data_IF_146026732031
#
_entry.id   IF_146026732031
#
_cell.length_a   1.000
_cell.length_b   1.000
_cell.length_c   1.000
_cell.angle_alpha   90.00
_cell.angle_beta   90.00
_cell.angle_gamma   90.00
#
_symmetry.space_group_name_H-M   'P 1'
#
loop_
_entity.id
_entity.type
_entity.pdbx_description
1 polymer ?
#
# COMPACT_ATOMS: atom_id res chain seq x y z
N UNK A 1 -24.08 -9.23 2.12
CA UNK A 1 -23.67 -8.54 1.02
C UNK A 1 -22.41 -8.53 0.64
N UNK A 2 -21.37 -9.17 1.60
CA UNK A 2 -20.01 -9.45 1.68
C UNK A 2 -19.64 -10.34 0.12
N UNK A 3 -20.28 -10.99 -0.59
CA UNK A 3 -19.56 -11.92 -1.63
C UNK A 3 -19.51 -10.72 -3.12
N UNK A 4 -19.86 -9.55 -2.66
CA UNK A 4 -19.67 -8.45 -3.97
C UNK A 4 -18.55 -8.16 -3.89
N UNK A 5 -17.71 -7.64 -2.64
CA UNK A 5 -16.37 -7.04 -2.40
C UNK A 5 -15.33 -8.38 -2.95
N UNK A 6 -15.36 -9.18 -2.58
CA UNK A 6 -14.40 -10.44 -3.19
C UNK A 6 -14.62 -10.55 -4.87
N UNK A 7 -15.74 -10.13 -5.48
CA UNK A 7 -15.62 -10.49 -6.51
C UNK A 7 -14.83 -9.48 -7.26
N UNK A 8 -15.17 -7.82 -6.36
CA UNK A 8 -14.99 -6.60 -6.88
C UNK A 8 -12.79 -6.80 -6.47
N UNK A 9 -12.54 -7.60 -5.57
CA UNK A 9 -10.91 -7.66 -4.73
C UNK A 9 -10.57 -8.26 -6.44
N UNK A 10 -11.41 -9.50 -6.60
CA UNK A 10 -10.89 -10.35 -7.90
C UNK A 10 -10.55 -9.94 -9.19
N UNK A 11 -11.28 -8.91 -9.31
CA UNK A 11 -11.06 -7.72 -10.40
C UNK A 11 -10.62 -7.07 -10.56
N UNK A 12 -9.77 -6.36 -9.40
CA UNK A 12 -8.90 -5.17 -9.04
C UNK A 12 -7.43 -6.35 -9.22
N UNK A 13 -7.14 -7.33 -8.89
CA UNK A 13 -6.09 -8.28 -8.81
C UNK A 13 -6.16 -8.80 -10.19
N UNK A 14 -6.86 -8.73 -11.09
CA UNK A 14 -7.02 -9.06 -12.19
C UNK A 14 -6.43 -7.85 -13.38
N UNK A 15 -7.23 -7.29 -13.02
CA UNK A 15 -6.57 -6.01 -13.91
C UNK A 15 -4.90 -5.38 -13.17
N UNK A 16 -4.67 -5.53 -12.09
CA UNK A 16 -3.15 -5.07 -11.64
C UNK A 16 -2.11 -5.88 -12.03
N UNK A 17 -2.99 -7.21 -12.35
CA UNK A 17 -1.51 -7.97 -12.87
C UNK A 17 -1.40 -8.03 -14.26
N UNK A 18 -2.89 -7.60 -14.86
CA UNK A 18 -2.61 -7.09 -16.35
C UNK A 18 -1.70 -6.19 -16.52
N UNK A 19 -1.85 -5.08 -15.64
CA UNK A 19 -1.27 -3.76 -15.37
C UNK A 19 0.59 -4.37 -15.48
N UNK A 20 0.84 -4.81 -14.71
CA UNK A 20 2.28 -5.42 -14.41
C UNK A 20 2.85 -6.16 -15.53
N UNK A 21 2.03 -7.21 -16.54
CA UNK A 21 2.15 -7.60 -17.27
C UNK A 21 3.12 -6.88 -18.74
N UNK A 22 2.02 -5.81 -18.87
CA UNK A 22 2.14 -4.62 -19.74
C UNK A 22 3.58 -4.08 -19.32
N UNK A 23 3.73 -3.90 -17.79
CA UNK A 23 4.74 -2.87 -17.66
C UNK A 23 6.28 -3.93 -17.83
N UNK A 24 6.27 -5.26 -17.27
CA UNK A 24 7.34 -6.01 -17.28
C UNK A 24 7.85 -6.67 -18.68
N UNK A 25 6.51 -6.77 -19.72
CA UNK A 25 6.82 -6.86 -20.74
C UNK A 25 7.58 -5.64 -21.94
N UNK A 26 6.98 -4.53 -21.76
CA UNK A 26 7.92 -3.57 -22.09
C UNK A 26 9.58 -2.95 -21.55
N UNK A 27 9.57 -3.12 -20.31
CA UNK A 27 10.62 -3.52 -19.79
C UNK A 27 11.50 -3.85 -19.94
N UNK A 28 11.33 -5.49 -20.07
CA UNK A 28 12.12 -6.69 -20.56
C UNK A 28 12.40 -6.47 -22.09
N UNK A 29 10.91 -5.98 -22.65
CA UNK A 29 11.56 -5.37 -24.43
C UNK A 29 12.85 -4.63 -24.23
N UNK A 30 12.70 -3.20 -23.34
CA UNK A 30 13.81 -2.76 -23.73
C UNK A 30 15.08 -2.88 -23.28
N UNK A 31 15.28 -3.74 -22.31
CA UNK A 31 16.29 -4.07 -21.85
C UNK A 31 16.91 -5.50 -22.76
N UNK A 32 16.34 -5.43 -24.51
CA UNK A 32 16.61 -6.59 -24.89
C UNK A 32 16.31 -8.23 -24.26
N UNK A 33 15.66 -8.55 -23.69
CA UNK A 33 15.47 -10.11 -23.37
C UNK A 33 15.04 -10.90 -23.88
N UNK A 34 16.19 -11.93 -24.37
CA UNK A 34 15.20 -12.87 -25.10
C UNK A 34 14.03 -13.46 -24.03
N UNK A 35 12.93 -14.02 -25.09
CA UNK A 35 11.79 -14.49 -24.68
C UNK A 35 10.80 -13.57 -23.68
N UNK A 36 11.30 -12.53 -23.84
CA UNK A 36 10.62 -11.08 -22.93
C UNK A 36 8.93 -11.46 -22.28
N UNK A 37 8.23 -11.79 -23.77
CA UNK A 37 6.32 -12.18 -23.28
C UNK A 37 6.32 -13.37 -22.28
N UNK A 38 7.36 -14.30 -22.82
CA UNK A 38 7.02 -15.62 -21.72
C UNK A 38 7.21 -15.57 -20.39
N UNK A 39 8.84 -14.85 -20.24
CA UNK A 39 9.25 -14.14 -18.73
C UNK A 39 8.61 -13.25 -18.05
N UNK A 40 7.31 -12.18 -19.23
CA UNK A 40 6.52 -11.24 -18.50
C UNK A 40 5.50 -11.58 -18.17
N UNK A 41 4.60 -12.82 -18.77
CA UNK A 41 3.80 -13.92 -18.27
C UNK A 41 4.04 -14.62 -16.78
N UNK A 42 5.48 -15.04 -16.76
CA UNK A 42 5.93 -15.83 -16.10
C UNK A 42 5.49 -14.96 -14.79
N UNK A 43 6.07 -13.68 -14.62
CA UNK A 43 5.94 -12.80 -13.55
C UNK A 43 4.99 -12.32 -13.16
N UNK A 44 3.61 -12.06 -14.13
CA UNK A 44 2.49 -11.46 -13.92
C UNK A 44 1.42 -12.72 -13.32
N UNK A 45 1.82 -14.07 -13.41
CA UNK A 45 1.45 -15.00 -12.99
C UNK A 45 1.76 -15.21 -11.36
N UNK A 46 3.07 -14.96 -11.03
CA UNK A 46 3.20 -15.28 -9.42
C UNK A 46 2.85 -14.07 -8.98
N UNK A 47 2.61 -12.78 -9.98
CA UNK A 47 1.99 -11.17 -9.29
C UNK A 47 0.54 -11.31 -9.06
N UNK A 48 0.11 -12.16 -9.46
CA UNK A 48 -1.50 -12.69 -8.98
C UNK A 48 -1.47 -13.00 -7.30
N UNK A 49 -0.05 -13.72 -6.55
CA UNK A 49 -0.10 -13.57 -5.49
C UNK A 49 0.06 -12.75 -4.36
N UNK A 50 -0.95 -11.62 -4.14
CA UNK A 50 -0.66 -10.85 -3.48
C UNK A 50 0.52 -10.08 -2.29
N UNK A 51 1.33 -11.14 -2.02
CA UNK A 51 2.47 -10.89 -0.57
C UNK A 51 3.33 -11.23 -1.31
N UNK A 52 3.88 -12.19 -2.84
CA UNK A 52 4.82 -12.38 -3.29
C UNK A 52 4.97 -11.31 -4.20
N UNK A 53 4.43 -11.28 -4.97
CA UNK A 53 4.07 -10.28 -5.58
C UNK A 53 5.23 -10.30 -7.21
N UNK A 54 5.83 -9.83 -8.21
CA UNK A 54 6.58 -9.53 -8.98
C UNK A 54 7.66 -9.60 -8.09
N UNK A 55 8.34 -9.59 -7.07
CA UNK A 55 9.31 -9.97 -6.52
C UNK A 55 10.25 -11.10 -6.45
N UNK A 56 9.19 -12.40 -5.90
CA UNK A 56 9.72 -13.72 -6.23
C UNK A 56 10.23 -13.84 -7.57
N UNK A 57 10.26 -13.25 -8.12
CA UNK A 57 10.97 -13.87 -9.83
C UNK A 57 12.07 -12.53 -10.17
N UNK A 58 11.61 -11.17 -10.19
CA UNK A 58 12.76 -10.46 -10.67
C UNK A 58 13.81 -10.19 -9.00
N UNK A 59 13.62 -10.99 -8.31
CA UNK A 59 14.86 -10.38 -7.26
C UNK A 59 15.21 -12.05 -7.09
N UNK A 60 15.53 -12.68 -7.56
CA UNK A 60 16.58 -14.20 -7.66
C UNK A 60 16.95 -13.73 -8.68
N UNK A 61 16.01 -13.38 -9.72
CA UNK A 61 16.65 -12.97 -11.08
C UNK A 61 17.84 -12.31 -11.43
N UNK A 62 17.75 -10.71 -10.48
CA UNK A 62 18.34 -9.59 -10.10
C UNK A 62 19.59 -10.29 -9.70
N UNK A 63 19.51 -11.06 -8.88
CA UNK A 63 20.62 -11.45 -7.97
C UNK A 63 21.82 -12.33 -9.03
N UNK A 64 21.19 -13.14 -9.34
CA UNK A 64 21.57 -14.23 -10.60
C UNK A 64 22.20 -13.43 -11.51
N UNK A 65 21.81 -12.06 -12.05
CA UNK A 65 22.41 -11.09 -13.10
C UNK A 65 23.36 -10.11 -12.50
N UNK A 66 23.51 -10.18 -11.08
CA UNK A 66 24.63 -9.52 -10.32
C UNK A 66 25.87 -10.57 -10.42
N UNK A 67 25.61 -11.76 -10.13
CA UNK A 67 26.28 -12.60 -10.12
C UNK A 67 27.27 -13.33 -11.09
N UNK A 68 26.83 -13.29 -12.73
CA UNK A 68 27.25 -12.75 -13.59
C UNK A 68 27.20 -11.54 -14.59
N UNK A 69 27.82 -10.63 -13.55
CA UNK A 69 28.34 -9.43 -13.95
C UNK A 69 27.52 -8.54 -15.16
N UNK A 70 26.79 -9.13 -15.24
CA UNK A 70 25.09 -8.26 -15.74
C UNK A 70 24.79 -6.94 -15.30
N UNK A 71 25.67 -6.17 -14.77
CA UNK A 71 25.48 -5.57 -13.37
C UNK A 71 23.85 -4.33 -14.63
N UNK A 72 23.58 -3.88 -16.11
CA UNK A 72 22.96 -2.92 -16.86
C UNK A 72 21.11 -3.89 -16.88
N UNK A 73 21.61 -4.74 -16.94
CA UNK A 73 20.38 -5.78 -17.39
C UNK A 73 19.97 -5.91 -15.71
N UNK A 74 20.94 -6.53 -14.71
CA UNK A 74 20.09 -6.53 -13.19
C UNK A 74 19.66 -4.79 -12.93
N UNK A 75 19.87 -3.76 -13.11
CA UNK A 75 19.68 -2.53 -12.76
C UNK A 75 17.95 -2.07 -13.74
N UNK A 76 18.13 -2.52 -14.80
CA UNK A 76 17.19 -2.56 -15.24
C UNK A 76 15.63 -3.62 -15.12
N UNK A 77 16.17 -4.38 -14.74
CA UNK A 77 14.99 -5.46 -13.43
C UNK A 77 14.71 -4.43 -12.52
N UNK A 78 15.71 -3.96 -12.01
CA UNK A 78 15.41 -3.21 -10.58
C UNK A 78 14.42 -2.27 -10.59
N UNK A 79 14.25 -1.19 -11.82
CA UNK A 79 13.54 -0.32 -12.10
C UNK A 79 12.68 -0.57 -12.41
N UNK A 80 12.20 -2.30 -12.97
CA UNK A 80 11.32 -2.13 -13.77
C UNK A 80 10.27 -3.09 -12.18
N UNK A 81 11.09 -3.16 -10.98
CA UNK A 81 10.22 -4.22 -10.03
C UNK A 81 10.12 -2.96 -9.07
N UNK A 82 10.44 -1.71 -9.42
CA UNK A 82 9.90 -0.69 -8.43
C UNK A 82 9.02 0.33 -8.88
N UNK A 83 8.77 0.24 -10.56
CA UNK A 83 7.41 0.78 -10.60
C UNK A 83 6.58 -0.48 -10.28
N UNK A 84 6.54 -1.82 -10.77
CA UNK A 84 5.96 -2.41 -9.98
C UNK A 84 5.29 -2.40 -8.49
N UNK A 85 6.21 -2.26 -7.81
CA UNK A 85 6.16 -1.84 -6.47
C UNK A 85 5.13 -0.18 -6.32
N UNK A 86 5.57 0.84 -6.70
CA UNK A 86 4.87 2.08 -7.04
C UNK A 86 3.70 1.53 -7.41
N UNK A 87 3.23 1.02 -8.67
CA UNK A 87 1.94 0.86 -9.11
C UNK A 87 0.81 0.17 -7.78
N UNK A 88 1.45 -1.22 -7.37
CA UNK A 88 0.97 -1.86 -6.24
C UNK A 88 0.51 -1.25 -4.83
N UNK A 89 1.36 -0.14 -4.84
CA UNK A 89 1.18 1.24 -3.20
C UNK A 89 -0.10 1.76 -3.28
N UNK A 90 -0.09 2.27 -4.54
CA UNK A 90 -1.14 2.94 -5.56
C UNK A 90 -2.15 2.39 -5.54
N UNK A 91 -1.94 1.11 -5.71
CA UNK A 91 -3.22 0.71 -6.00
C UNK A 91 -4.18 -0.35 -4.65
N UNK A 92 -3.47 -0.90 -4.15
CA UNK A 92 -3.72 -0.88 -2.81
C UNK A 92 -4.90 -0.45 -2.02
N UNK A 93 -4.17 1.23 -1.51
CA UNK A 93 -5.51 2.09 -0.91
C UNK A 93 -6.65 2.49 -2.12
N UNK A 94 -6.68 2.09 -3.34
CA UNK A 94 -7.70 2.67 -4.20
C UNK A 94 -8.59 1.08 -4.06
N UNK A 95 -7.73 -0.39 -4.03
CA UNK A 95 -9.05 -1.46 -3.90
C UNK A 95 -9.16 -1.44 -2.28
N UNK A 96 -8.86 -1.55 -1.69
CA UNK A 96 -9.06 -1.13 0.16
C UNK A 96 -9.84 -0.05 0.44
N UNK A 97 -10.09 1.12 -0.25
CA UNK A 97 -9.93 2.25 0.56
C UNK A 97 -11.06 2.94 -0.07
N UNK A 98 -12.20 2.77 0.39
CA UNK A 98 -13.29 3.86 0.33
C UNK A 98 -13.67 4.17 1.58
N UNK A 99 -12.23 4.21 2.53
CA UNK A 99 -12.65 4.64 4.20
C UNK A 99 -11.20 5.19 4.52
N UNK A 100 -10.07 5.38 3.89
CA UNK A 100 -8.90 6.60 4.25
C UNK A 100 -8.95 7.75 4.07
N UNK A 101 -9.63 8.34 5.15
CA UNK A 101 -9.37 10.00 4.68
C UNK A 101 -8.27 11.03 5.59
N UNK A 102 -6.76 9.64 4.61
CA UNK A 102 -5.82 10.40 4.57
C UNK A 102 -5.49 10.62 2.92
N UNK A 103 -4.91 12.41 3.10
CA UNK A 103 -4.96 12.74 1.16
C UNK A 103 -3.53 11.52 0.84
N UNK A 104 -3.92 10.49 -0.60
CA UNK A 104 -2.93 9.68 -0.51
C UNK A 104 -1.88 10.09 -1.30
N UNK A 105 -1.45 11.54 -2.05
CA UNK A 105 -0.72 12.32 -2.30
C UNK A 105 0.29 12.39 -1.43
N UNK A 106 0.66 12.29 0.03
CA UNK A 106 1.75 12.90 0.88
C UNK A 106 2.45 11.09 0.87
N UNK A 107 1.76 10.17 1.03
CA UNK A 107 2.42 8.62 1.12
C UNK A 107 3.27 8.86 -0.48
N UNK A 108 2.45 8.76 -1.73
CA UNK A 108 2.96 8.89 -3.13
C UNK A 108 4.48 9.77 -2.95
N UNK A 109 4.35 10.99 -1.95
CA UNK A 109 6.05 12.29 -1.83
C UNK A 109 6.78 11.80 -1.11
N UNK A 110 6.37 10.66 -0.52
CA UNK A 110 7.07 10.22 1.05
C UNK A 110 7.70 8.70 0.15
N UNK A 111 7.75 8.05 -0.55
CA UNK A 111 8.07 6.98 -1.19
C UNK A 111 9.34 7.86 -2.56
N UNK A 112 8.45 8.11 -3.07
CA UNK A 112 9.18 9.12 -4.10
C UNK A 112 11.09 9.94 -3.39
N UNK A 113 10.31 10.37 -1.94
CA UNK A 113 11.84 11.09 -1.33
C UNK A 113 12.56 10.15 -1.20
N UNK A 114 12.55 9.19 -0.94
CA UNK A 114 12.58 8.01 0.25
C UNK A 114 13.56 7.25 -1.08
N UNK A 115 12.90 7.12 -2.36
CA UNK A 115 13.42 6.96 -3.59
C UNK A 115 14.66 7.57 -4.02
N UNK A 116 14.89 8.96 -3.82
CA UNK A 116 15.45 9.45 -4.50
C UNK A 116 17.12 9.80 -3.43
N UNK A 117 16.41 9.52 -1.93
CA UNK A 117 17.82 9.46 -0.90
C UNK A 117 18.16 8.06 -0.63
N UNK A 118 17.66 6.95 -0.94
CA UNK A 118 18.10 5.57 -0.31
C UNK A 118 17.86 4.90 -1.83
N UNK A 119 16.88 4.52 -2.90
CA UNK A 119 16.96 3.96 -3.85
C UNK A 119 15.92 3.00 -3.53
N UNK A 120 15.86 2.13 -3.55
CA UNK A 120 15.34 0.39 -3.11
C UNK A 120 15.04 0.76 -1.34
N UNK A 121 15.83 0.42 -0.40
CA UNK A 121 16.42 0.40 0.38
C UNK A 121 15.62 1.78 1.28
N UNK A 122 15.71 2.69 0.52
CA UNK A 122 14.93 4.03 1.53
C UNK A 122 13.65 3.63 0.99
N UNK A 123 12.93 2.82 -0.19
CA UNK A 123 11.46 2.74 0.28
C UNK A 123 11.01 1.48 0.85
N UNK A 124 12.28 0.58 1.28
CA UNK A 124 11.75 0.11 2.37
C UNK A 124 11.68 0.20 3.94
N UNK A 125 12.40 1.27 4.23
CA UNK A 125 12.60 1.82 5.49
C UNK A 125 11.34 3.28 5.82
N UNK A 126 10.67 3.76 4.31
CA UNK A 126 10.15 4.45 4.49
C UNK A 126 8.85 4.23 4.27
N UNK A 127 8.51 3.04 4.31
CA UNK A 127 7.26 2.23 4.39
C UNK A 127 7.23 1.76 5.62
N UNK A 128 8.20 1.21 6.23
CA UNK A 128 8.44 0.84 8.30
C UNK A 128 7.84 2.25 8.63
N UNK A 129 8.90 3.12 8.52
CA UNK A 129 8.48 4.52 9.34
C UNK A 129 7.02 5.39 9.10
N UNK A 130 6.68 4.98 7.95
CA UNK A 130 5.19 5.55 7.84
C UNK A 130 4.10 4.76 8.47
N UNK A 131 4.14 3.28 8.54
CA UNK A 131 3.39 2.52 9.42
C UNK A 131 3.40 3.00 10.74
N UNK A 132 4.80 3.10 11.13
CA UNK A 132 4.99 3.34 12.83
C UNK A 132 3.86 4.52 12.84
N UNK A 133 4.58 5.60 12.20
CA UNK A 133 3.84 7.28 12.18
C UNK A 133 2.73 6.79 11.97
N UNK A 134 1.62 5.92 11.23
CA UNK A 134 0.32 5.44 10.84
C UNK A 134 -0.09 4.98 12.60
N UNK A 135 0.67 4.10 13.04
CA UNK A 135 0.18 3.37 14.56
C UNK A 135 -0.26 4.42 15.70
N UNK A 136 0.80 5.50 15.62
CA UNK A 136 0.92 6.24 16.46
C UNK A 136 0.07 7.00 16.34
N UNK A 137 -0.49 7.66 15.49
CA UNK A 137 -0.96 9.01 15.56
C UNK A 137 -2.82 8.16 15.55
N UNK A 138 -3.22 6.76 14.76
CA UNK A 138 -4.09 6.00 15.05
C UNK A 138 -4.56 6.02 16.72
N UNK A 139 -3.08 5.87 17.61
CA UNK A 139 -3.29 5.85 19.39
C UNK A 139 -4.01 7.04 19.26
N UNK A 140 -3.34 8.13 18.89
CA UNK A 140 -3.55 9.61 19.22
C UNK A 140 -5.32 10.16 19.03
N UNK A 141 -5.73 9.36 18.11
CA UNK A 141 -7.24 9.66 17.39
C UNK A 141 -8.17 9.09 18.68
N UNK A 142 -7.70 8.02 18.80
CA UNK A 142 -8.95 6.83 19.73
C UNK A 142 -8.44 7.21 21.15
N UNK A 143 -7.05 7.74 21.96
CA UNK A 143 -7.68 8.77 22.99
C UNK A 143 -8.57 9.71 22.87
N UNK A 144 -8.58 10.30 21.81
CA UNK A 144 -9.19 11.79 21.88
C UNK A 144 -10.32 11.38 21.44
N UNK A 145 -11.16 10.87 20.79
CA UNK A 145 -12.77 10.17 20.95
C UNK A 145 -13.28 9.65 22.23
N UNK A 146 -12.29 8.90 22.97
CA UNK A 146 -13.03 8.19 23.60
C UNK A 146 -12.95 9.16 25.00
N UNK A 147 -11.74 10.22 25.37
CA UNK A 147 -12.18 11.52 25.74
C UNK A 147 -12.97 11.86 25.94
N UNK A 148 -13.74 12.69 24.27
CA UNK A 148 -14.85 13.24 24.26
C UNK A 148 -15.94 12.52 24.45
N UNK A 149 -16.25 10.95 24.18
CA UNK A 149 -17.71 10.45 24.99
C UNK A 149 -17.82 10.58 26.37
N UNK A 150 -16.55 10.33 26.92
CA UNK A 150 -16.79 10.72 28.28
C UNK A 150 -17.00 11.72 29.25
N UNK A 151 -16.78 13.22 28.54
CA UNK A 151 -17.16 14.05 28.78
C UNK A 151 -18.55 14.82 28.34
N UNK A 152 -19.19 14.00 27.20
CA UNK A 152 -20.25 14.12 26.65
C UNK A 152 -21.62 13.19 27.96
N UNK A 153 -21.16 11.95 27.74
CA UNK A 153 -21.64 11.25 29.32
C UNK A 153 -22.07 11.99 30.64
N UNK A 154 -20.69 12.20 31.37
CA UNK A 154 -20.55 13.16 32.16
C UNK A 154 -22.06 14.25 31.67
N UNK A 155 -21.65 15.13 30.95
CA UNK A 155 -22.88 16.46 30.49
C UNK A 155 -24.17 16.19 30.45
N UNK A 156 -24.37 15.05 29.52
CA UNK A 156 -26.07 14.39 30.04
C UNK A 156 -26.38 13.53 31.07
N UNK A 157 -25.46 13.38 32.20
CA UNK A 157 -26.20 12.63 33.32
C UNK A 157 -25.94 13.94 34.38
N UNK A 158 -25.66 14.72 34.42
CA UNK A 158 -25.61 15.96 35.31
C UNK A 158 -26.81 17.33 34.41
N UNK A 159 -27.01 16.89 33.45
CA UNK A 159 -28.56 17.67 33.04
C UNK A 159 -29.62 16.67 33.68
N UNK A 160 -29.61 15.52 32.89
CA UNK A 160 -30.55 14.69 33.92
C UNK A 160 -31.09 14.87 35.15
N UNK A 161 -29.39 15.73 36.44
CA UNK A 161 -29.94 15.53 37.72
C UNK A 161 -30.40 16.74 37.96
N UNK A 162 -30.11 17.77 36.78
CA UNK A 162 -30.67 19.20 37.09
C UNK A 162 -32.08 19.03 37.07
N UNK A 163 -32.62 18.12 35.93
CA UNK A 163 -33.68 18.53 35.13
C UNK A 163 -34.61 17.87 36.36
N UNK A 164 -34.06 16.46 36.94
CA UNK A 164 -34.99 15.59 38.22
C UNK A 164 -35.01 16.68 39.63
N UNK A 165 -33.83 17.54 40.03
CA UNK A 165 -33.73 18.39 40.74
C UNK A 165 -34.78 19.72 41.10
N UNK A 166 -35.04 19.86 39.74
CA UNK A 166 -36.17 20.94 39.37
C UNK A 166 -37.42 20.78 39.46
N UNK A 167 -37.56 19.77 39.21
CA UNK A 167 -39.05 19.12 39.39
C UNK A 167 -39.68 18.78 41.06
N UNK A 168 -38.78 18.56 41.60
CA UNK A 168 -38.96 18.01 43.21
C UNK A 168 -39.13 19.75 43.54
N UNK A 169 -38.69 20.82 42.96
CA UNK A 169 -38.60 22.06 43.88
C UNK A 169 -40.48 22.69 42.92
N UNK A 170 -41.06 22.10 42.91
CA UNK A 170 -42.56 22.78 41.77
C UNK A 170 -43.38 21.97 42.31
#
# INVERSE_FOLDING_TARGET
RTGRNFIDYLKALLILSAITLVITAIGLRILNVEHFILKAILVAVVDFIPILGSGAVLIPWMILRVITNELPLAAGLGVIFVINVVIRQLAEPYVIGKSLGIRPIFSVAIFLLAWIVGGPVGIVAATFIVLIFKSVLEVADVQTDARKEKIEKRRRRSRRIEERNRDEFL
#
